data_IF_291673272399
#
_entry.id   IF_291673272399
#
_cell.length_a   1.000
_cell.length_b   1.000
_cell.length_c   1.000
_cell.angle_alpha   90.00
_cell.angle_beta   90.00
_cell.angle_gamma   90.00
#
_symmetry.space_group_name_H-M   'P 1'
#
loop_
_entity.id
_entity.type
_entity.pdbx_description
1 polymer ?
#
# COMPACT_ATOMS: atom_id res chain seq x y z
N UNK A 1 6.49 20.71 17.64
CA UNK A 1 5.69 20.93 16.11
C UNK A 1 4.53 20.20 15.49
N UNK A 2 3.75 19.39 16.25
CA UNK A 2 2.58 18.68 15.59
C UNK A 2 1.36 19.96 16.07
N UNK A 3 1.30 21.19 16.97
CA UNK A 3 0.33 22.25 16.59
C UNK A 3 0.52 23.13 15.00
N UNK A 4 1.68 23.03 14.95
CA UNK A 4 1.79 23.96 13.81
C UNK A 4 1.89 22.65 12.71
N UNK A 5 2.25 21.55 12.54
CA UNK A 5 1.31 20.64 11.19
C UNK A 5 0.09 20.83 11.30
N UNK A 6 -0.99 20.79 12.37
CA UNK A 6 -1.82 20.83 12.08
C UNK A 6 -2.90 22.02 11.79
N UNK A 7 -2.12 23.12 11.82
CA UNK A 7 -2.36 24.33 11.15
C UNK A 7 -1.72 24.42 9.43
N UNK A 8 -0.91 23.54 9.25
CA UNK A 8 -0.25 23.38 8.23
C UNK A 8 -1.57 22.35 6.63
N UNK A 9 -2.57 22.15 7.36
CA UNK A 9 -3.07 21.02 6.94
C UNK A 9 -4.38 21.78 5.93
N UNK A 10 -4.86 23.07 6.43
CA UNK A 10 -5.20 23.88 5.47
C UNK A 10 -4.43 24.59 4.04
N UNK A 11 -3.14 24.05 3.88
CA UNK A 11 -2.32 24.97 2.85
C UNK A 11 -1.93 23.71 2.20
N UNK A 12 -2.38 22.96 2.05
CA UNK A 12 -1.58 21.49 1.19
C UNK A 12 -3.16 20.85 0.09
N UNK A 13 -2.53 20.05 -0.57
CA UNK A 13 -3.86 20.18 -1.70
C UNK A 13 -4.57 18.66 -0.94
N UNK A 14 -6.01 18.45 -0.91
CA UNK A 14 -6.95 18.08 -0.34
C UNK A 14 -7.19 17.04 0.08
N UNK A 15 -6.32 16.07 -1.01
CA UNK A 15 -6.50 14.66 -1.49
C UNK A 15 -4.75 14.49 0.18
N UNK A 16 -4.43 15.19 0.10
CA UNK A 16 -3.42 14.72 0.99
C UNK A 16 -4.02 14.39 2.47
N UNK A 17 -2.92 13.24 3.05
CA UNK A 17 -3.37 12.66 4.57
C UNK A 17 -1.86 13.05 5.63
N UNK A 18 -2.14 13.67 6.60
CA UNK A 18 -1.40 13.77 7.37
C UNK A 18 -1.75 12.84 9.00
N UNK A 19 -0.96 11.71 8.80
CA UNK A 19 -1.04 11.25 10.18
C UNK A 19 0.28 11.21 11.29
N UNK A 20 0.18 10.99 12.58
CA UNK A 20 0.97 11.17 13.05
C UNK A 20 0.54 10.13 14.77
N UNK A 21 1.97 9.78 15.65
CA UNK A 21 1.56 9.76 16.76
C UNK A 21 2.71 9.69 17.71
N UNK A 22 2.44 10.24 18.98
CA UNK A 22 3.43 11.02 19.92
C UNK A 22 4.09 9.45 20.51
N UNK A 23 5.78 8.93 20.05
CA UNK A 23 5.95 7.75 20.17
C UNK A 23 6.82 7.67 21.70
N UNK A 24 7.32 8.86 22.06
CA UNK A 24 7.44 9.26 23.23
C UNK A 24 7.36 10.95 23.43
N UNK A 25 6.85 11.08 24.65
CA UNK A 25 6.53 12.44 25.47
C UNK A 25 7.16 12.70 26.86
N UNK A 26 7.89 11.85 27.10
CA UNK A 26 8.35 12.25 28.57
C UNK A 26 7.87 11.15 29.47
N UNK A 27 8.23 10.63 30.75
CA UNK A 27 8.23 9.64 31.37
C UNK A 27 7.25 10.43 32.86
N UNK A 28 7.30 11.34 33.03
CA UNK A 28 6.93 11.70 34.43
C UNK A 28 6.14 13.50 34.15
N UNK A 29 5.00 13.98 35.03
CA UNK A 29 4.42 15.27 34.53
C UNK A 29 5.20 16.26 35.56
N UNK A 30 6.34 15.88 36.28
CA UNK A 30 6.90 17.09 37.05
C UNK A 30 8.08 16.53 36.45
N UNK A 31 8.72 16.67 35.30
CA UNK A 31 9.92 16.54 34.62
C UNK A 31 10.03 17.17 33.55
N UNK A 32 10.54 18.02 33.18
CA UNK A 32 10.31 18.58 31.51
C UNK A 32 11.68 17.09 30.75
N UNK A 33 10.94 16.93 29.55
CA UNK A 33 11.89 15.76 28.96
C UNK A 33 12.79 15.82 28.58
N UNK A 34 13.53 15.55 28.21
CA UNK A 34 14.67 15.92 27.73
C UNK A 34 14.95 15.44 25.97
N UNK A 35 14.31 14.44 26.07
CA UNK A 35 13.62 13.86 24.17
C UNK A 35 11.86 13.57 24.34
N UNK A 36 11.75 13.54 22.94
CA UNK A 36 10.46 13.58 22.44
C UNK A 36 10.47 13.13 21.28
N UNK A 37 9.54 12.13 20.83
CA UNK A 37 9.92 11.78 19.67
C UNK A 37 7.89 11.86 19.13
N UNK A 38 7.90 11.67 17.73
CA UNK A 38 6.96 11.65 17.30
C UNK A 38 6.86 10.59 15.46
N UNK A 39 6.09 9.77 15.17
CA UNK A 39 6.24 8.93 14.41
C UNK A 39 5.10 9.94 13.54
N UNK A 40 5.48 10.16 11.80
CA UNK A 40 4.59 10.86 10.80
C UNK A 40 4.18 10.28 9.47
N UNK A 41 3.31 10.12 8.84
CA UNK A 41 3.08 9.22 7.42
C UNK A 41 2.07 10.57 7.08
N UNK A 42 3.08 10.86 5.44
CA UNK A 42 2.48 11.69 4.53
C UNK A 42 1.88 11.22 3.44
N UNK A 43 0.63 11.25 3.19
CA UNK A 43 -0.03 10.49 1.86
C UNK A 43 -0.53 11.27 0.79
N UNK A 44 -0.15 10.77 -0.44
CA UNK A 44 -0.83 11.49 -2.06
C UNK A 44 -0.30 10.94 -2.92
N UNK A 45 -1.67 10.34 -3.81
CA UNK A 45 -1.22 9.94 -5.19
C UNK A 45 0.03 10.53 -6.06
N UNK A 46 0.41 12.08 -5.86
CA UNK A 46 1.50 12.42 -6.29
C UNK A 46 3.13 12.35 -5.21
N UNK A 47 3.69 11.17 -6.23
CA UNK A 47 5.10 11.31 -4.95
C UNK A 47 5.59 12.89 -4.95
N UNK A 48 5.51 13.50 -5.66
CA UNK A 48 6.00 14.90 -5.33
C UNK A 48 5.11 16.05 -4.36
N UNK A 49 4.01 15.60 -4.39
CA UNK A 49 3.42 16.31 -3.14
C UNK A 49 3.61 15.45 -1.80
N UNK A 50 3.82 14.69 -1.70
CA UNK A 50 4.33 13.82 -0.60
C UNK A 50 5.48 14.57 -0.57
N UNK A 51 6.57 14.58 -1.10
CA UNK A 51 8.19 15.26 -1.22
C UNK A 51 8.21 16.79 -0.40
N UNK A 52 7.43 18.08 -1.26
CA UNK A 52 7.17 19.09 -0.34
C UNK A 52 6.09 19.13 0.91
N UNK A 53 5.27 18.22 0.92
CA UNK A 53 4.77 18.04 1.87
C UNK A 53 5.29 18.08 3.81
N UNK A 54 6.10 16.52 3.26
CA UNK A 54 7.26 16.20 4.60
C UNK A 54 8.15 17.24 4.34
N UNK A 55 8.61 17.62 3.24
CA UNK A 55 9.73 19.13 4.01
C UNK A 55 9.31 19.99 4.53
N UNK A 56 7.72 20.27 4.63
CA UNK A 56 6.86 21.39 5.48
C UNK A 56 6.93 21.20 6.59
N UNK A 57 6.51 19.40 6.91
CA UNK A 57 6.71 19.08 8.09
C UNK A 57 7.96 19.14 8.89
N UNK A 58 8.87 18.89 8.26
CA UNK A 58 10.31 19.06 8.67
C UNK A 58 10.52 20.50 9.03
N UNK A 59 10.13 21.28 8.41
CA UNK A 59 10.32 23.11 8.95
C UNK A 59 9.46 23.13 9.61
N UNK A 60 9.08 22.73 10.65
CA UNK A 60 7.53 22.56 11.50
C UNK A 60 8.28 22.17 12.46
N UNK A 61 8.75 20.70 12.48
CA UNK A 61 9.83 20.24 13.49
C UNK A 61 11.06 21.59 13.86
N UNK A 62 11.60 21.73 12.68
CA UNK A 62 12.96 23.15 12.85
C UNK A 62 12.38 23.93 13.68
N UNK A 63 11.31 24.64 13.10
CA UNK A 63 10.79 25.88 13.53
C UNK A 63 10.12 25.55 15.22
N UNK A 64 9.59 24.24 15.46
CA UNK A 64 9.56 24.31 16.69
C UNK A 64 11.20 24.09 18.33
N UNK A 65 12.15 23.40 17.29
CA UNK A 65 13.35 23.33 18.03
C UNK A 65 14.00 25.15 18.38
N UNK A 66 13.95 25.84 17.21
CA UNK A 66 14.47 26.91 17.34
C UNK A 66 13.41 27.98 18.29
N UNK A 67 12.32 27.38 18.56
CA UNK A 67 11.24 28.39 19.45
C UNK A 67 12.19 27.84 21.18
N UNK A 68 11.95 26.53 21.27
CA UNK A 68 12.18 26.19 22.25
C UNK A 68 14.01 26.04 22.78
N UNK A 69 14.73 26.49 21.64
CA UNK A 69 16.11 26.56 22.07
C UNK A 69 16.68 24.52 22.11
N UNK A 70 15.89 23.99 21.57
CA UNK A 70 16.56 22.52 21.16
C UNK A 70 16.66 22.09 19.71
N UNK A 71 17.20 20.95 19.78
CA UNK A 71 17.43 20.39 18.37
C UNK A 71 16.42 19.66 17.92
N UNK A 72 16.37 19.38 16.30
CA UNK A 72 15.62 18.67 15.91
C UNK A 72 16.13 17.62 15.19
N UNK A 73 16.20 15.78 15.01
CA UNK A 73 16.26 15.20 13.84
C UNK A 73 15.52 14.54 12.71
N UNK A 74 15.14 14.11 11.89
CA UNK A 74 14.59 13.63 10.93
C UNK A 74 14.98 12.11 10.52
N UNK A 75 14.27 11.38 10.82
CA UNK A 75 14.53 9.83 10.21
C UNK A 75 13.37 9.39 8.86
N UNK A 76 14.00 9.31 7.68
CA UNK A 76 12.80 8.82 7.15
C UNK A 76 13.04 7.57 7.15
N UNK A 77 11.84 6.73 7.78
CA UNK A 77 11.75 5.11 8.04
C UNK A 77 10.88 4.47 6.87
N UNK A 78 10.57 4.82 5.89
CA UNK A 78 9.90 4.34 5.16
C UNK A 78 9.47 5.04 3.54
N UNK A 79 8.69 5.65 2.87
CA UNK A 79 8.09 6.06 1.78
C UNK A 79 7.94 4.93 0.09
N UNK A 80 6.70 5.12 -0.54
CA UNK A 80 6.73 3.90 -1.56
C UNK A 80 5.63 5.13 -2.63
N UNK A 81 6.34 4.58 -4.03
CA UNK A 81 5.68 5.58 -4.83
C UNK A 81 3.71 5.38 -5.04
N UNK A 82 3.05 5.81 -5.85
CA UNK A 82 1.70 5.58 -5.80
C UNK A 82 2.06 4.60 -7.20
N UNK A 83 0.66 3.14 -7.33
CA UNK A 83 1.07 2.22 -8.36
C UNK A 83 0.94 2.87 -9.68
N UNK A 84 1.74 2.26 -10.46
CA UNK A 84 1.97 3.04 -12.12
C UNK A 84 1.75 1.48 -12.77
N UNK A 85 0.44 0.86 -12.40
CA UNK A 85 -0.11 -0.30 -13.11
C UNK A 85 -0.38 0.09 -14.81
N UNK A 86 0.17 -0.72 -15.68
CA UNK A 86 0.31 -1.11 -17.09
C UNK A 86 -1.26 -1.88 -17.42
N UNK A 87 -1.58 -1.20 -18.15
CA UNK A 87 -2.75 -1.18 -18.95
C UNK A 87 -3.05 -2.45 -19.62
N UNK A 88 -1.39 -2.29 -20.74
CA UNK A 88 -1.87 -3.13 -21.46
C UNK A 88 -1.01 -4.69 -21.11
N UNK A 89 -0.48 -4.97 -19.71
CA UNK A 89 -0.52 -5.83 -19.11
C UNK A 89 -1.73 -6.62 -18.56
N UNK A 90 -2.72 -5.58 -17.81
CA UNK A 90 -3.85 -5.66 -17.50
C UNK A 90 -4.82 -6.46 -18.43
N UNK A 91 -4.84 -6.22 -19.74
CA UNK A 91 -5.74 -6.57 -20.86
C UNK A 91 -5.08 -8.37 -21.08
N UNK A 92 -4.20 -8.34 -20.62
CA UNK A 92 -3.66 -10.03 -20.73
C UNK A 92 -4.18 -10.82 -19.53
N UNK A 93 -3.95 -10.27 -18.12
CA UNK A 93 -4.30 -11.17 -17.27
C UNK A 93 -5.53 -10.66 -16.81
N UNK A 94 -6.45 -10.15 -17.31
CA UNK A 94 -7.81 -10.24 -17.19
C UNK A 94 -8.77 -11.50 -18.05
N UNK A 95 -7.92 -11.06 -19.50
CA UNK A 95 -8.25 -12.34 -20.04
C UNK A 95 -8.13 -14.08 -19.68
N UNK A 96 -6.86 -13.67 -18.91
CA UNK A 96 -6.66 -15.18 -18.06
C UNK A 96 -7.42 -15.44 -17.04
N UNK A 97 -7.37 -13.98 -16.10
CA UNK A 97 -8.55 -14.76 -14.71
C UNK A 97 -9.89 -15.35 -15.71
N UNK A 98 -10.98 -14.38 -16.65
CA UNK A 98 -11.82 -14.90 -17.24
C UNK A 98 -11.78 -16.30 -17.59
N UNK A 99 -10.66 -16.62 -18.13
CA UNK A 99 -10.41 -18.30 -18.65
C UNK A 99 -10.46 -19.21 -17.65
N UNK A 100 -10.08 -18.53 -16.15
CA UNK A 100 -9.80 -19.74 -15.04
C UNK A 100 -10.56 -19.54 -14.38
N UNK A 101 -11.47 -18.34 -14.15
CA UNK A 101 -12.48 -17.54 -13.59
C UNK A 101 -12.25 -17.99 -12.08
N UNK A 102 -13.81 -17.84 -11.45
CA UNK A 102 -13.55 -17.40 -9.86
C UNK A 102 -13.36 -18.85 -8.81
N UNK A 103 -12.72 -18.94 -7.46
CA UNK A 103 -13.51 -20.00 -6.58
C UNK A 103 -14.45 -20.76 -6.24
N UNK A 104 -14.55 -22.16 -6.73
CA UNK A 104 -15.91 -22.85 -6.41
C UNK A 104 -15.70 -23.35 -5.18
N UNK A 105 -17.10 -22.71 -4.18
CA UNK A 105 -16.55 -23.54 -2.61
C UNK A 105 -17.92 -24.19 -2.64
N UNK A 106 -17.38 -25.68 -1.41
CA UNK A 106 -17.83 -26.69 -1.22
C UNK A 106 -19.38 -26.33 -0.26
N UNK A 107 -20.39 -27.15 -0.20
CA UNK A 107 -21.55 -27.04 0.56
C UNK A 107 -21.07 -26.51 2.70
N UNK A 108 -19.75 -27.08 2.27
CA UNK A 108 -19.26 -26.79 3.84
C UNK A 108 -18.52 -25.54 4.33
N UNK A 109 -17.80 -24.96 2.88
CA UNK A 109 -17.08 -23.74 2.86
C UNK A 109 -18.07 -22.67 2.65
N UNK A 110 -19.32 -22.81 1.86
CA UNK A 110 -20.09 -21.96 2.03
C UNK A 110 -21.01 -21.82 3.44
N UNK A 111 -21.47 -22.93 3.89
CA UNK A 111 -21.82 -22.61 4.89
C UNK A 111 -21.25 -22.59 6.06
N UNK A 112 -19.68 -22.65 5.97
CA UNK A 112 -18.45 -21.61 6.95
C UNK A 112 -18.62 -20.06 6.47
N UNK A 113 -18.96 -19.76 5.75
CA UNK A 113 -18.73 -18.33 4.88
C UNK A 113 -19.97 -17.51 5.54
N UNK A 114 -20.92 -18.41 5.35
CA UNK A 114 -22.41 -17.91 5.99
C UNK A 114 -22.23 -17.58 7.85
N UNK A 115 -21.94 -18.45 8.08
CA UNK A 115 -21.76 -18.27 9.65
C UNK A 115 -20.70 -16.81 9.84
N UNK A 116 -19.48 -16.17 8.82
CA UNK A 116 -18.67 -15.43 9.20
C UNK A 116 -19.16 -14.07 8.58
N UNK A 117 -19.80 -13.94 7.88
CA UNK A 117 -20.90 -13.45 7.01
C UNK A 117 -21.58 -11.99 7.71
N UNK A 118 -22.43 -12.76 8.28
CA UNK A 118 -23.19 -11.76 9.49
C UNK A 118 -22.14 -10.62 10.55
N UNK A 119 -21.09 -10.71 11.04
CA UNK A 119 -20.01 -9.93 11.69
C UNK A 119 -19.15 -8.88 10.37
N UNK A 120 -19.51 -9.07 9.47
CA UNK A 120 -19.35 -8.30 8.27
C UNK A 120 -19.67 -6.94 8.03
N UNK A 121 -19.04 -5.76 7.69
CA UNK A 121 -19.68 -4.15 7.88
C UNK A 121 -20.36 -4.26 6.74
N UNK A 122 -20.76 -4.83 5.66
CA UNK A 122 -20.97 -5.10 4.73
C UNK A 122 -21.35 -6.38 3.91
N UNK A 123 -22.14 -7.06 3.83
CA UNK A 123 -22.58 -8.32 3.33
C UNK A 123 -23.15 -8.71 2.21
N UNK A 124 -22.16 -9.48 1.14
CA UNK A 124 -22.25 -9.48 0.03
C UNK A 124 -22.38 -11.03 -0.33
N UNK A 125 -22.99 -11.04 -1.89
CA UNK A 125 -23.40 -12.19 -1.72
C UNK A 125 -22.58 -13.12 -1.68
N UNK A 126 -22.98 -14.73 -1.20
CA UNK A 126 -21.52 -15.42 -1.19
C UNK A 126 -21.27 -16.14 -2.57
N UNK A 127 -22.00 -16.48 -3.20
CA UNK A 127 -22.08 -16.85 -4.88
C UNK A 127 -20.98 -16.05 -5.54
N UNK A 128 -20.97 -14.65 -5.20
CA UNK A 128 -19.77 -13.61 -6.04
C UNK A 128 -18.25 -13.67 -6.20
N UNK A 129 -18.22 -15.22 -5.41
CA UNK A 129 -16.94 -15.29 -5.61
C UNK A 129 -16.43 -15.67 -6.99
N UNK A 130 -17.51 -16.42 -7.33
CA UNK A 130 -17.07 -16.96 -8.90
C UNK A 130 -17.01 -15.96 -10.07
N UNK A 131 -17.48 -14.94 -9.85
CA UNK A 131 -17.93 -13.94 -11.22
C UNK A 131 -16.36 -12.63 -10.58
N UNK A 132 -15.81 -12.43 -11.91
CA UNK A 132 -14.68 -11.57 -12.59
C UNK A 132 -14.96 -10.25 -12.50
N UNK A 133 -15.02 -9.61 -11.65
CA UNK A 133 -14.92 -8.13 -11.96
C UNK A 133 -14.27 -7.17 -12.78
N UNK A 134 -14.93 -6.25 -13.66
CA UNK A 134 -14.72 -4.95 -14.29
C UNK A 134 -12.72 -4.79 -13.63
N UNK A 135 -11.89 -4.73 -15.03
CA UNK A 135 -10.58 -4.04 -14.88
C UNK A 135 -10.95 -2.71 -14.00
N UNK A 136 -10.12 -2.29 -13.23
CA UNK A 136 -10.35 -1.00 -12.67
C UNK A 136 -9.16 -0.50 -12.28
N UNK A 137 -8.82 1.00 -12.75
CA UNK A 137 -8.17 1.73 -12.66
C UNK A 137 -7.66 2.23 -10.68
N UNK A 138 -6.59 1.89 -10.39
CA UNK A 138 -6.17 2.43 -8.86
C UNK A 138 -6.11 1.51 -8.04
N UNK A 139 -4.92 1.85 -7.27
CA UNK A 139 -4.71 0.95 -6.12
C UNK A 139 -5.81 0.35 -5.22
N UNK A 140 -7.14 1.42 -4.96
CA UNK A 140 -8.10 1.16 -4.08
C UNK A 140 -7.56 1.41 -2.78
N UNK A 141 -6.52 2.42 -2.58
CA UNK A 141 -6.27 3.47 -1.58
C UNK A 141 -5.33 2.17 -0.81
N UNK A 142 -4.51 1.50 -1.59
CA UNK A 142 -3.67 0.89 -0.82
C UNK A 142 -2.06 1.49 -1.23
N UNK A 143 -1.03 0.63 -0.38
CA UNK A 143 0.31 1.81 0.03
C UNK A 143 0.97 0.23 -0.13
N UNK A 144 1.98 0.41 -1.45
CA UNK A 144 3.14 -1.41 -1.35
C UNK A 144 4.30 -0.75 -2.03
N UNK A 145 5.22 -1.56 -1.76
CA UNK A 145 6.49 -0.98 -2.67
C UNK A 145 6.69 -2.01 -3.73
N UNK A 146 5.39 -2.67 -3.95
CA UNK A 146 5.77 -3.46 -5.36
C UNK A 146 4.98 -2.20 -6.26
N UNK A 147 4.37 -0.99 -5.79
CA UNK A 147 4.22 0.38 -6.56
C UNK A 147 5.99 0.76 -6.96
N UNK A 148 6.20 1.23 -6.18
CA UNK A 148 8.30 1.37 -6.35
C UNK A 148 8.68 0.57 -8.50
N UNK A 149 8.26 -0.46 -7.91
CA UNK A 149 8.71 -1.27 -9.10
C UNK A 149 7.85 -1.29 -10.33
N UNK A 150 6.60 -0.50 -10.24
CA UNK A 150 5.53 -0.10 -11.08
C UNK A 150 6.48 0.96 -11.83
N UNK A 151 7.14 1.47 -11.16
CA UNK A 151 7.99 2.90 -12.01
C UNK A 151 9.00 2.43 -13.19
N UNK A 152 9.70 1.40 -12.50
CA UNK A 152 11.01 0.45 -13.13
C UNK A 152 10.92 -0.14 -14.40
N UNK A 153 9.72 -0.76 -13.96
CA UNK A 153 9.07 -1.97 -15.19
C UNK A 153 7.78 -1.91 -15.10
N UNK A 154 7.28 -2.83 -16.25
CA UNK A 154 5.64 -2.88 -16.62
C UNK A 154 4.91 -3.42 -16.00
N UNK A 155 4.19 -3.41 -14.58
CA UNK A 155 3.87 -4.17 -13.45
C UNK A 155 2.25 -4.04 -13.79
N UNK A 156 1.53 -4.92 -13.55
CA UNK A 156 0.07 -5.31 -13.16
C UNK A 156 0.06 -6.03 -11.90
N UNK A 157 -1.35 -6.04 -11.22
CA UNK A 157 -1.49 -7.20 -10.22
C UNK A 157 -2.86 -7.60 -10.36
N UNK A 158 -3.34 -8.96 -9.61
CA UNK A 158 -5.05 -9.05 -9.35
C UNK A 158 -5.26 -9.06 -7.96
N UNK A 159 -6.74 -8.74 -7.72
CA UNK A 159 -6.90 -10.04 -6.69
C UNK A 159 -7.82 -11.03 -7.03
N UNK A 160 -7.97 -11.59 -6.31
CA UNK A 160 -8.77 -13.08 -6.05
C UNK A 160 -9.31 -13.45 -4.80
N UNK A 161 -10.30 -13.65 -5.01
CA UNK A 161 -11.26 -13.95 -3.88
C UNK A 161 -10.92 -15.07 -3.31
N UNK A 162 -10.10 -14.79 -1.98
CA UNK A 162 -9.76 -15.25 -0.62
C UNK A 162 -10.20 -15.59 0.32
N UNK A 163 -11.16 -14.38 0.59
CA UNK A 163 -12.15 -13.80 1.58
C UNK A 163 -13.23 -14.04 1.54
N UNK A 164 -14.14 -14.31 2.49
CA UNK A 164 -15.72 -13.82 2.54
C UNK A 164 -15.95 -12.73 1.48
N UNK A 165 -16.84 -12.61 0.91
CA UNK A 165 -17.41 -11.16 0.25
C UNK A 165 -17.94 -10.03 1.18
N UNK A 166 -17.17 -8.76 1.15
CA UNK A 166 -17.35 -8.07 2.43
C UNK A 166 -16.57 -7.92 3.19
N UNK A 167 -15.62 -9.25 3.23
CA UNK A 167 -14.20 -8.77 4.49
C UNK A 167 -13.67 -7.78 4.11
N UNK A 168 -13.61 -6.83 5.51
CA UNK A 168 -12.32 -5.83 5.42
C UNK A 168 -10.94 -6.42 5.55
N UNK A 169 -9.89 -5.83 4.35
CA UNK A 169 -8.24 -5.76 4.90
C UNK A 169 -7.97 -5.56 6.13
N UNK A 170 -6.94 -6.67 6.84
CA UNK A 170 -6.46 -6.24 8.51
C UNK A 170 -7.47 -6.55 9.49
N UNK A 171 -8.49 -7.45 9.37
CA UNK A 171 -9.02 -7.69 10.29
C UNK A 171 -8.80 -9.25 10.60
N UNK A 172 -9.75 -9.72 11.83
CA UNK A 172 -10.03 -10.95 12.43
C UNK A 172 -10.32 -11.75 11.53
N UNK A 173 -11.78 -11.76 10.55
CA UNK A 173 -12.50 -11.87 9.59
C UNK A 173 -11.60 -12.57 8.63
N UNK A 174 -10.24 -11.68 7.93
CA UNK A 174 -9.58 -11.79 7.12
C UNK A 174 -8.75 -12.99 7.34
N UNK A 175 -8.21 -12.83 8.62
CA UNK A 175 -6.88 -13.88 9.34
C UNK A 175 -7.49 -15.22 9.07
N UNK A 176 -9.04 -15.29 9.87
CA UNK A 176 -9.55 -16.49 9.55
C UNK A 176 -10.46 -17.40 8.05
N UNK A 177 -10.54 -16.42 7.24
CA UNK A 177 -10.37 -16.54 5.97
C UNK A 177 -9.41 -17.81 5.01
N UNK A 178 -8.23 -16.47 5.47
CA UNK A 178 -6.59 -16.92 4.91
C UNK A 178 -6.22 -18.53 5.10
N UNK A 179 -6.68 -18.66 6.60
CA UNK A 179 -6.60 -20.09 7.64
C UNK A 179 -7.51 -21.07 6.91
N UNK A 180 -8.89 -20.63 6.01
CA UNK A 180 -9.02 -21.81 5.43
C UNK A 180 -9.04 -21.95 4.23
N UNK A 181 -9.68 -23.55 3.60
CA UNK A 181 -9.15 -24.00 2.11
C UNK A 181 -9.91 -23.02 1.42
N UNK A 182 -11.21 -21.99 1.56
CA UNK A 182 -11.57 -20.66 0.38
C UNK A 182 -10.27 -19.86 -0.01
N UNK A 183 -9.22 -19.72 1.04
CA UNK A 183 -7.98 -18.78 0.81
C UNK A 183 -6.93 -19.56 0.36
N UNK A 184 -7.06 -20.50 0.32
CA UNK A 184 -5.88 -21.66 -0.80
C UNK A 184 -7.04 -21.64 -2.33
N UNK A 185 -8.25 -21.58 -2.57
CA UNK A 185 -8.86 -21.70 -3.56
C UNK A 185 -8.78 -20.49 -4.15
N UNK A 186 -8.93 -19.58 -3.73
CA UNK A 186 -8.82 -18.29 -4.08
C UNK A 186 -7.35 -17.79 -4.56
N UNK A 187 -6.27 -18.35 -3.77
CA UNK A 187 -4.78 -18.35 -4.22
C UNK A 187 -4.38 -19.31 -5.18
N UNK A 188 -5.15 -20.65 -5.18
CA UNK A 188 -5.22 -21.13 -6.80
C UNK A 188 -5.66 -20.38 -8.31
N UNK A 189 -6.68 -19.94 -7.71
CA UNK A 189 -7.13 -18.88 -9.31
C UNK A 189 -5.98 -17.80 -9.54
N UNK A 190 -5.55 -17.23 -8.41
CA UNK A 190 -4.36 -16.09 -8.76
C UNK A 190 -3.34 -16.80 -9.27
N UNK A 191 -2.49 -18.42 -8.96
CA UNK A 191 -1.38 -18.57 -9.16
C UNK A 191 -1.31 -18.80 -10.61
N UNK A 192 -3.28 -20.01 -11.09
CA UNK A 192 -3.27 -19.98 -12.56
C UNK A 192 -3.18 -18.68 -13.60
N UNK A 193 -3.85 -17.40 -13.01
CA UNK A 193 -4.11 -16.32 -13.43
C UNK A 193 -2.60 -16.07 -14.00
N UNK A 194 -1.62 -15.93 -12.52
CA UNK A 194 -0.20 -15.32 -12.90
C UNK A 194 0.62 -16.20 -14.08
N UNK A 195 0.55 -17.55 -13.79
CA UNK A 195 1.23 -18.38 -14.76
C UNK A 195 0.68 -18.40 -15.81
N UNK A 196 -0.08 -18.22 -16.54
CA UNK A 196 -1.23 -18.12 -17.76
C UNK A 196 -0.49 -16.78 -18.54
N UNK A 197 -0.64 -15.76 -17.38
CA UNK A 197 0.10 -14.45 -18.30
C UNK A 197 1.38 -14.33 -18.10
N UNK A 198 2.10 -15.02 -17.21
CA UNK A 198 3.62 -14.92 -18.12
C UNK A 198 4.13 -15.65 -19.20
N UNK A 199 3.40 -16.68 -18.89
CA UNK A 199 3.49 -17.36 -20.57
C UNK A 199 2.88 -16.74 -21.97
N UNK A 200 1.62 -16.17 -21.53
CA UNK A 200 1.51 -15.29 -23.09
C UNK A 200 2.05 -13.95 -23.49
N UNK A 201 2.52 -13.53 -22.12
CA UNK A 201 4.00 -12.35 -22.27
C UNK A 201 5.49 -13.06 -22.98
N UNK A 202 5.76 -13.96 -22.50
CA UNK A 202 6.95 -14.49 -22.70
C UNK A 202 6.71 -15.20 -24.20
N UNK A 203 5.75 -15.45 -24.85
CA UNK A 203 5.46 -15.49 -26.42
C UNK A 203 4.76 -14.63 -26.86
N UNK A 204 4.97 -13.05 -26.36
CA UNK A 204 4.24 -11.76 -27.30
C UNK A 204 5.11 -10.79 -26.84
N UNK A 205 6.59 -10.45 -27.75
CA UNK A 205 7.37 -9.48 -27.79
C UNK A 205 6.70 -8.36 -27.98
N UNK A 206 5.66 -8.41 -28.97
CA UNK A 206 4.81 -7.31 -29.18
C UNK A 206 4.08 -6.62 -28.17
N UNK A 207 3.32 -7.00 -27.31
CA UNK A 207 2.56 -7.15 -25.72
C UNK A 207 3.91 -6.20 -24.68
N UNK A 208 4.99 -7.05 -25.01
CA UNK A 208 6.15 -6.41 -23.85
C UNK A 208 6.74 -5.07 -24.66
N UNK A 209 6.96 -5.03 -25.61
CA UNK A 209 7.01 -3.44 -26.40
C UNK A 209 6.10 -2.24 -26.08
N UNK A 210 4.60 -2.92 -26.55
CA UNK A 210 3.80 -1.96 -26.47
C UNK A 210 3.52 -1.27 -24.42
N UNK A 211 3.59 -2.03 -23.77
CA UNK A 211 3.80 -2.00 -22.31
C UNK A 211 5.22 -1.03 -21.88
N UNK A 212 5.99 -1.26 -22.51
CA UNK A 212 7.22 -0.72 -22.26
C UNK A 212 6.78 0.87 -22.96
N UNK A 213 6.86 0.65 -23.78
CA UNK A 213 6.36 2.15 -24.32
C UNK A 213 4.93 3.13 -23.68
N UNK A 214 3.99 2.23 -23.22
CA UNK A 214 2.77 2.95 -22.19
C UNK A 214 4.02 3.65 -21.03
N UNK A 215 4.58 2.66 -20.69
CA UNK A 215 5.23 3.02 -19.21
C UNK A 215 5.88 4.04 -19.08
N UNK A 216 6.92 4.49 -20.73
CA UNK A 216 7.39 5.30 -21.02
C UNK A 216 7.00 6.65 -21.10
N UNK A 217 5.65 6.87 -21.48
CA UNK A 217 4.88 7.88 -21.83
C UNK A 217 4.07 8.11 -20.75
N UNK A 218 3.64 7.44 -19.86
CA UNK A 218 3.12 7.86 -18.61
C UNK A 218 4.01 8.28 -17.54
N UNK A 219 5.52 7.65 -17.46
CA UNK A 219 6.27 8.85 -16.62
C UNK A 219 7.23 9.28 -16.80
N UNK A 220 6.81 10.10 -18.39
CA UNK A 220 7.27 11.53 -19.50
C UNK A 220 8.73 10.95 -19.78
N UNK A 221 9.05 11.90 -20.09
CA UNK A 221 10.51 12.36 -20.36
C UNK A 221 11.54 12.53 -19.34
N UNK A 222 12.93 11.67 -19.65
CA UNK A 222 13.84 12.25 -18.86
C UNK A 222 13.33 11.49 -17.42
N UNK A 223 12.29 10.99 -17.05
CA UNK A 223 12.07 10.28 -15.62
C UNK A 223 13.36 9.28 -15.34
N UNK A 224 13.42 9.58 -13.84
CA UNK A 224 14.52 8.84 -13.50
C UNK A 224 13.98 8.58 -12.12
N UNK A 225 13.96 7.52 -11.46
CA UNK A 225 13.64 6.58 -10.16
C UNK A 225 14.62 6.94 -9.50
N UNK A 226 13.36 7.59 -7.97
CA UNK A 226 14.17 7.87 -6.96
C UNK A 226 13.67 7.15 -5.65
N UNK A 227 13.95 6.28 -4.80
CA UNK A 227 13.30 5.89 -3.77
C UNK A 227 13.09 6.80 -2.67
N UNK A 228 12.01 7.09 -2.31
CA UNK A 228 11.65 8.21 -1.58
C UNK A 228 12.45 8.03 -0.39
N UNK A 229 12.81 6.89 0.27
CA UNK A 229 13.85 6.66 1.26
C UNK A 229 14.88 7.18 1.30
N UNK A 230 15.48 7.65 -0.14
CA UNK A 230 16.84 7.92 -0.10
C UNK A 230 17.79 6.34 -0.58
N UNK A 231 19.17 6.93 -0.17
CA UNK A 231 20.10 5.62 -0.28
C UNK A 231 20.85 5.78 1.14
N UNK A 232 20.33 4.64 1.71
CA UNK A 232 20.30 4.12 2.99
C UNK A 232 20.76 2.89 3.19
N UNK A 233 21.51 1.76 4.06
CA UNK A 233 21.95 0.60 4.83
C UNK A 233 20.19 0.35 5.22
N UNK A 234 19.80 -1.20 4.81
CA UNK A 234 18.38 -1.44 5.46
C UNK A 234 18.55 -1.55 6.73
N UNK A 235 17.18 -0.95 7.41
CA UNK A 235 17.18 -1.11 8.89
C UNK A 235 17.13 -2.49 9.11
N UNK A 236 17.71 -3.58 8.99
CA UNK A 236 17.32 -5.07 9.41
C UNK A 236 17.45 -5.37 11.26
N UNK A 237 17.49 -3.33 12.10
CA UNK A 237 17.01 -3.61 13.47
C UNK A 237 15.45 -3.36 13.37
N UNK A 238 14.95 -2.66 12.44
CA UNK A 238 14.13 -1.87 12.63
C UNK A 238 12.64 -1.96 13.81
N UNK A 239 13.08 -3.38 13.90
CA UNK A 239 11.63 -3.38 15.21
C UNK A 239 12.48 -3.95 16.73
N UNK A 240 13.98 -3.71 16.73
CA UNK A 240 14.77 -3.51 18.18
C UNK A 240 14.15 -2.51 18.79
N UNK A 241 13.58 -2.40 19.91
CA UNK A 241 13.09 -0.84 20.85
C UNK A 241 14.47 -0.59 21.15
N UNK A 242 14.92 0.58 20.35
CA UNK A 242 16.13 1.54 21.06
C UNK A 242 16.30 1.47 22.53
N UNK A 243 17.49 0.64 22.69
CA UNK A 243 18.21 0.65 23.86
C UNK A 243 18.37 1.46 24.64
N UNK A 244 18.19 2.13 25.92
CA UNK A 244 18.18 3.07 26.59
C UNK A 244 19.85 3.78 26.18
N UNK A 245 20.25 4.83 25.89
CA UNK A 245 22.12 4.77 25.77
C UNK A 245 21.94 4.80 27.41
N UNK A 246 23.10 4.14 28.29
CA UNK A 246 23.32 4.67 29.30
C UNK A 246 24.18 5.91 29.29
#
# INVERSE_FOLDING_TARGET
MNVAVNYLREHIPMKTRIHYVITNGGEAPNVVPDFAESYYYVRHTDPQVVRDVMARVQKAAEGAALATGTTSEFEATGGVYSMLASETLAKVMDANLHAVGGPRWTAEETAWAGRLQPTLPTQRALDSVSTVAPISDGDGGGSTDVADVSWVVPTIGLGAATWVPGTPAHSWQAVAASGMSIGAKGGTVAAKTIALTAADLMRSPQTLAEAKAELNRRRGPGFTYKAMLGDRKPPLDYRKTATPAN
#
